data_IF_761494462762
#
_entry.id   IF_761494462762
#
_cell.length_a   1.000
_cell.length_b   1.000
_cell.length_c   1.000
_cell.angle_alpha   90.00
_cell.angle_beta   90.00
_cell.angle_gamma   90.00
#
_symmetry.space_group_name_H-M   'P 1'
#
loop_
_entity.id
_entity.type
_entity.pdbx_description
1 polymer ?
#
# COMPACT_ATOMS: atom_id res chain seq x y z
N UNK A 1 33.11 7.07 -37.79
CA UNK A 1 31.30 6.63 -37.06
C UNK A 1 30.85 7.80 -37.20
N UNK A 2 30.15 8.26 -38.40
CA UNK A 2 29.11 8.99 -38.14
C UNK A 2 27.50 8.68 -37.93
N UNK A 3 27.16 9.50 -37.07
CA UNK A 3 26.13 9.73 -36.15
C UNK A 3 24.97 9.74 -37.47
N UNK A 4 23.80 9.43 -37.53
CA UNK A 4 22.89 10.00 -38.56
C UNK A 4 22.20 11.68 -37.70
N UNK A 5 22.45 12.32 -38.45
CA UNK A 5 22.30 13.69 -37.99
C UNK A 5 20.98 14.23 -38.49
N UNK A 6 20.22 13.41 -39.17
CA UNK A 6 18.89 13.82 -40.17
C UNK A 6 17.61 13.62 -39.06
N UNK A 7 17.01 14.79 -39.05
CA UNK A 7 15.36 14.24 -38.27
C UNK A 7 15.19 12.88 -38.81
N UNK A 8 14.63 11.74 -37.55
CA UNK A 8 13.97 11.10 -37.42
C UNK A 8 12.33 11.05 -38.24
N UNK A 9 12.59 10.95 -39.35
CA UNK A 9 11.14 11.01 -39.98
C UNK A 9 10.56 9.27 -39.80
N UNK A 10 10.14 9.00 -38.68
CA UNK A 10 9.64 7.29 -38.42
C UNK A 10 7.73 8.01 -38.31
N UNK A 11 6.99 7.32 -38.77
CA UNK A 11 5.87 7.06 -38.40
C UNK A 11 5.64 6.54 -36.82
N UNK A 12 5.31 6.97 -35.65
CA UNK A 12 4.85 6.65 -34.60
C UNK A 12 3.23 5.76 -34.96
N UNK A 13 3.31 4.77 -35.01
CA UNK A 13 2.33 3.90 -35.22
C UNK A 13 2.36 2.59 -33.35
N UNK A 14 1.74 3.26 -32.24
CA UNK A 14 1.77 2.50 -31.49
C UNK A 14 0.55 1.06 -31.55
N UNK A 15 0.09 0.93 -32.65
CA UNK A 15 -0.79 -0.22 -33.41
C UNK A 15 0.37 -1.32 -33.87
N UNK A 16 1.40 -1.09 -34.10
CA UNK A 16 2.59 -1.46 -35.31
C UNK A 16 3.09 -2.72 -34.07
N UNK A 17 3.49 -4.05 -35.06
CA UNK A 17 4.30 -4.83 -34.45
C UNK A 17 5.31 -5.16 -33.38
N UNK A 18 6.20 -4.42 -33.62
CA UNK A 18 6.87 -4.25 -32.65
C UNK A 18 6.76 -3.38 -31.47
N UNK A 19 5.73 -2.35 -31.25
CA UNK A 19 5.00 -1.84 -30.10
C UNK A 19 4.08 -3.00 -29.37
N UNK A 20 3.38 -3.70 -30.13
CA UNK A 20 2.78 -4.75 -29.74
C UNK A 20 3.61 -6.04 -29.50
N UNK A 21 4.60 -6.47 -29.83
CA UNK A 21 5.34 -7.75 -29.06
C UNK A 21 5.86 -6.97 -28.15
N UNK A 22 6.85 -5.66 -27.82
CA UNK A 22 7.24 -5.23 -26.69
C UNK A 22 6.51 -4.44 -25.41
N UNK A 23 5.48 -4.50 -26.16
CA UNK A 23 4.16 -4.90 -24.86
C UNK A 23 3.62 -6.11 -24.36
N UNK A 24 3.55 -7.18 -25.35
CA UNK A 24 3.44 -8.39 -24.90
C UNK A 24 4.67 -8.70 -23.62
N UNK A 25 5.97 -8.69 -23.97
CA UNK A 25 6.75 -8.92 -23.52
C UNK A 25 7.16 -7.81 -21.87
N UNK A 26 6.92 -6.34 -21.89
CA UNK A 26 6.45 -6.07 -21.05
C UNK A 26 5.63 -6.36 -19.93
N UNK A 27 4.37 -7.03 -20.70
CA UNK A 27 3.48 -7.93 -19.71
C UNK A 27 4.11 -8.62 -19.28
N UNK A 28 4.78 -10.08 -19.79
CA UNK A 28 4.96 -11.34 -19.19
C UNK A 28 6.30 -10.89 -18.09
N UNK A 29 7.01 -9.41 -18.34
CA UNK A 29 8.02 -9.29 -17.18
C UNK A 29 7.28 -9.01 -15.99
N UNK A 30 6.17 -8.33 -16.25
CA UNK A 30 5.38 -7.61 -14.80
C UNK A 30 4.84 -8.74 -14.22
N UNK A 31 4.19 -9.36 -14.81
CA UNK A 31 3.80 -10.95 -14.01
C UNK A 31 4.61 -11.73 -13.38
N UNK A 32 5.80 -11.94 -13.94
CA UNK A 32 6.67 -12.82 -13.49
C UNK A 32 7.58 -11.82 -12.33
N UNK A 33 7.44 -10.69 -11.77
CA UNK A 33 7.83 -9.77 -11.02
C UNK A 33 6.97 -10.33 -10.12
N UNK A 34 5.82 -10.00 -9.99
CA UNK A 34 4.56 -10.14 -9.71
C UNK A 34 4.29 -11.28 -8.63
N UNK A 35 4.96 -12.29 -9.57
CA UNK A 35 4.35 -13.63 -8.87
C UNK A 35 5.66 -14.29 -7.91
N UNK A 36 6.99 -13.77 -8.29
CA UNK A 36 7.91 -13.77 -7.53
C UNK A 36 7.92 -13.10 -6.07
N UNK A 37 7.32 -11.62 -6.01
CA UNK A 37 7.17 -10.45 -5.15
C UNK A 37 5.62 -11.52 -4.31
N UNK A 38 4.82 -12.13 -4.95
CA UNK A 38 4.00 -13.04 -3.65
C UNK A 38 4.73 -14.15 -2.90
N UNK A 39 5.76 -14.50 -3.98
CA UNK A 39 6.11 -15.75 -3.39
C UNK A 39 6.76 -15.15 -1.71
N UNK A 40 7.55 -14.16 -1.84
CA UNK A 40 8.22 -13.61 -1.24
C UNK A 40 7.31 -13.08 -0.21
N UNK A 41 6.33 -12.80 -0.30
CA UNK A 41 5.68 -11.97 0.70
C UNK A 41 4.86 -13.63 1.57
N UNK A 42 4.27 -13.98 1.57
CA UNK A 42 4.16 -15.50 1.54
C UNK A 42 5.32 -16.36 2.22
N UNK A 43 6.07 -16.22 1.76
CA UNK A 43 7.71 -16.70 2.85
C UNK A 43 7.81 -15.78 3.80
N UNK A 44 7.81 -14.44 3.75
CA UNK A 44 7.58 -13.69 5.09
C UNK A 44 6.90 -13.71 5.92
N UNK A 45 5.63 -14.51 5.20
CA UNK A 45 4.32 -13.99 6.30
C UNK A 45 4.83 -15.64 7.37
N UNK A 46 5.34 -16.47 6.41
CA UNK A 46 5.44 -17.81 7.09
C UNK A 46 6.70 -17.93 8.26
N UNK A 47 7.65 -16.76 7.84
CA UNK A 47 8.57 -16.73 9.17
C UNK A 47 8.00 -15.54 10.56
N UNK A 48 6.30 -15.28 10.28
CA UNK A 48 6.09 -14.38 11.16
C UNK A 48 6.24 -12.75 10.86
N UNK A 49 6.64 -12.52 10.41
CA UNK A 49 6.45 -10.84 9.69
C UNK A 49 5.51 -10.88 9.30
N UNK A 50 4.88 -9.74 9.86
CA UNK A 50 3.94 -8.67 9.53
C UNK A 50 3.94 -7.76 8.83
N UNK A 51 3.44 -7.53 7.74
CA UNK A 51 3.11 -6.94 6.62
C UNK A 51 2.04 -6.17 6.32
N UNK A 52 2.37 -4.71 5.90
CA UNK A 52 1.20 -3.45 6.28
C UNK A 52 1.76 -2.83 6.86
N UNK A 53 0.79 -2.05 7.58
CA UNK A 53 0.83 -0.82 8.54
C UNK A 53 1.18 -1.28 9.98
N UNK A 54 2.16 -0.58 10.93
CA UNK A 54 2.04 -1.13 12.14
C UNK A 54 0.65 -1.27 12.99
N UNK A 55 -0.09 -2.15 13.56
CA UNK A 55 -0.77 -2.21 14.25
C UNK A 55 -0.78 -1.22 15.46
N UNK A 56 -1.68 -0.09 15.52
CA UNK A 56 -1.69 1.29 16.74
C UNK A 56 -2.60 0.95 17.39
N UNK A 57 -3.36 -0.02 17.74
CA UNK A 57 -4.16 -0.09 18.65
C UNK A 57 -3.82 -1.29 19.51
N UNK A 58 -4.40 -1.08 20.33
CA UNK A 58 -3.79 -1.96 21.57
C UNK A 58 -5.14 -2.11 22.76
N UNK A 59 -4.95 -3.17 23.73
CA UNK A 59 -6.07 -4.04 24.36
C UNK A 59 -6.56 -2.70 25.15
N UNK A 60 -5.70 -1.49 25.70
CA UNK A 60 -6.40 -0.59 26.73
C UNK A 60 -6.72 0.62 25.85
N UNK A 61 -6.54 0.50 24.65
CA UNK A 61 -7.38 1.55 23.78
C UNK A 61 -8.65 1.22 23.54
N UNK A 62 -8.75 -0.30 23.09
CA UNK A 62 -10.00 -1.27 23.10
C UNK A 62 -10.81 -1.04 24.36
N UNK A 63 -10.59 -1.31 25.69
CA UNK A 63 -10.99 -1.33 26.93
C UNK A 63 -11.26 0.35 26.72
N UNK A 64 -10.41 1.41 26.78
CA UNK A 64 -10.81 2.27 26.43
C UNK A 64 -12.15 2.65 25.44
N UNK A 65 -12.34 2.69 24.24
CA UNK A 65 -13.09 2.50 23.31
C UNK A 65 -14.88 2.03 23.52
N UNK A 66 -14.81 0.88 24.35
CA UNK A 66 -15.59 -0.02 25.21
C UNK A 66 -16.63 1.09 26.27
N UNK A 67 -15.86 1.86 26.88
CA UNK A 67 -15.42 1.86 27.82
C UNK A 67 -16.93 3.22 27.66
N UNK A 68 -16.26 4.35 26.71
CA UNK A 68 -16.95 5.05 26.12
C UNK A 68 -18.26 5.26 25.31
N UNK A 69 -18.34 3.66 24.60
CA UNK A 69 -19.09 3.33 24.17
C UNK A 69 -20.20 2.65 25.00
N UNK A 70 -20.63 1.90 25.95
CA UNK A 70 -21.29 1.31 26.35
C UNK A 70 -21.60 1.88 27.34
N UNK A 71 -20.45 2.75 28.34
CA UNK A 71 -21.48 3.28 29.59
C UNK A 71 -21.33 5.00 29.17
N UNK A 72 -20.66 5.77 28.32
CA UNK A 72 -21.06 6.69 28.00
C UNK A 72 -22.16 7.20 26.91
N UNK A 73 -22.31 5.83 26.02
CA UNK A 73 -23.12 6.05 24.54
C UNK A 73 -22.34 6.97 24.11
N UNK A 74 -21.16 7.17 23.80
CA UNK A 74 -20.65 8.56 22.75
C UNK A 74 -20.92 7.97 21.60
N UNK A 75 -20.62 8.60 20.25
CA UNK A 75 -20.31 8.29 18.99
C UNK A 75 -19.21 7.46 18.54
N UNK A 76 -19.47 6.78 17.56
CA UNK A 76 -18.12 5.98 16.95
C UNK A 76 -17.22 7.08 16.79
N UNK A 77 -17.75 8.19 15.86
CA UNK A 77 -16.85 9.50 15.60
C UNK A 77 -16.56 10.39 16.27
N UNK A 78 -16.69 10.04 17.52
CA UNK A 78 -16.18 11.30 18.65
C UNK A 78 -15.34 10.58 19.24
N UNK A 79 -16.00 8.94 19.67
CA UNK A 79 -14.63 7.87 20.15
C UNK A 79 -13.40 8.01 19.74
N UNK A 80 -13.89 8.20 17.95
CA UNK A 80 -12.24 7.90 17.46
C UNK A 80 -11.56 9.20 17.18
N UNK A 81 -12.23 10.45 17.72
CA UNK A 81 -11.10 11.71 18.08
C UNK A 81 -10.70 11.70 19.72
N UNK A 82 -11.49 10.68 20.75
CA UNK A 82 -11.02 10.64 21.78
C UNK A 82 -10.13 10.06 22.26
N UNK A 83 -10.10 8.96 21.25
CA UNK A 83 -8.86 7.90 21.30
C UNK A 83 -7.46 8.28 20.65
N UNK A 84 -6.49 8.02 21.47
CA UNK A 84 -4.93 8.54 21.31
C UNK A 84 -3.93 7.10 21.35
N UNK A 85 -3.40 7.11 20.66
CA UNK A 85 -2.50 5.61 20.22
C UNK A 85 -1.16 5.38 21.34
N UNK A 86 -1.14 4.69 22.08
CA UNK A 86 -0.67 4.98 23.14
C UNK A 86 0.87 4.29 23.32
N UNK A 87 1.00 3.72 21.96
CA UNK A 87 2.05 2.58 21.77
C UNK A 87 2.84 2.64 20.60
N UNK A 88 3.76 2.54 20.22
CA UNK A 88 4.55 2.12 18.98
C UNK A 88 4.91 4.02 18.30
N UNK A 89 5.36 4.00 16.61
CA UNK A 89 5.59 5.06 15.93
C UNK A 89 4.87 5.97 16.10
N UNK A 90 3.79 5.60 16.13
CA UNK A 90 2.57 6.26 15.99
C UNK A 90 1.80 7.08 17.44
N UNK A 91 2.73 6.90 18.46
CA UNK A 91 1.96 7.37 19.89
C UNK A 91 1.89 8.59 20.13
N UNK A 92 0.72 8.87 21.01
CA UNK A 92 0.55 10.71 20.65
C UNK A 92 -0.74 10.92 19.40
N UNK A 93 -0.66 10.08 18.67
CA UNK A 93 -1.58 10.76 17.49
C UNK A 93 -3.06 10.37 17.56
N UNK A 94 -4.37 10.17 16.90
CA UNK A 94 -5.60 10.05 16.42
C UNK A 94 -5.32 8.82 15.63
N UNK A 95 -6.20 7.52 16.25
CA UNK A 95 -6.43 6.34 14.76
C UNK A 95 -6.74 6.90 14.13
N UNK A 96 -8.02 7.68 13.94
CA UNK A 96 -8.64 8.74 12.82
C UNK A 96 -7.54 9.40 12.15
N UNK A 97 -7.60 9.86 11.24
CA UNK A 97 -6.98 10.99 10.56
C UNK A 97 -8.31 12.04 10.33
N UNK A 98 -8.19 13.23 11.02
CA UNK A 98 -9.39 14.23 11.02
C UNK A 98 -9.18 14.46 9.65
N UNK A 99 -10.76 14.97 9.29
CA UNK A 99 -10.98 15.25 7.90
C UNK A 99 -10.25 16.77 7.21
#
# INVERSE_FOLDING_TARGET
MEFPTGELKGSHDPSGIVFTVLAAMSGMEREYVRDRTLEGYESARKRGKTIGGAGVTDESMLSMALHLRDAKGVSLRDIAKELVITNGKKKGQHPARPP
#
